data_IF_767225491185
#
_entry.id   IF_767225491185
#
_cell.length_a   1.000
_cell.length_b   1.000
_cell.length_c   1.000
_cell.angle_alpha   90.00
_cell.angle_beta   90.00
_cell.angle_gamma   90.00
#
_symmetry.space_group_name_H-M   'P 1'
#
loop_
_entity.id
_entity.type
_entity.pdbx_description
1 polymer ?
#
# COMPACT_ATOMS: atom_id res chain seq x y z
N UNK A 1 -16.19 -13.91 -3.80
CA UNK A 1 -16.99 -12.55 -2.58
C UNK A 1 -18.10 -11.56 -3.54
N UNK A 2 -19.56 -11.67 -3.21
CA UNK A 2 -20.75 -10.58 -3.78
C UNK A 2 -19.91 -9.43 -3.25
N UNK A 3 -20.21 -8.40 -4.18
CA UNK A 3 -19.89 -7.05 -3.61
C UNK A 3 -21.53 -6.41 -3.77
N UNK A 4 -21.80 -5.90 -2.27
CA UNK A 4 -23.14 -5.22 -2.32
C UNK A 4 -22.98 -4.09 -3.08
N UNK A 5 -23.24 -3.69 -4.29
CA UNK A 5 -22.90 -2.35 -5.16
C UNK A 5 -24.07 -1.38 -4.33
N UNK A 6 -24.42 0.06 -3.89
CA UNK A 6 -25.18 1.10 -3.76
C UNK A 6 -26.12 0.80 -4.00
N UNK A 7 -27.71 1.39 -3.71
CA UNK A 7 -28.74 0.56 -4.29
C UNK A 7 -28.65 1.81 -6.13
N UNK A 8 -28.39 2.99 -5.56
CA UNK A 8 -28.59 3.73 -7.08
C UNK A 8 -27.56 3.15 -7.70
N UNK A 9 -26.31 2.25 -7.82
CA UNK A 9 -25.40 1.77 -8.67
C UNK A 9 -26.41 0.59 -9.32
N UNK A 10 -26.71 -0.29 -8.96
CA UNK A 10 -27.89 -1.30 -9.20
C UNK A 10 -28.57 -0.74 -10.04
N UNK A 11 -29.31 0.13 -10.06
CA UNK A 11 -30.41 0.74 -11.01
C UNK A 11 -29.75 1.57 -12.05
N UNK A 12 -28.82 1.96 -11.69
CA UNK A 12 -27.87 2.52 -13.23
C UNK A 12 -27.69 1.51 -13.82
N UNK A 13 -26.72 0.19 -13.13
CA UNK A 13 -26.42 -0.78 -13.72
C UNK A 13 -27.44 -1.45 -14.62
N UNK A 14 -28.77 -2.04 -14.56
CA UNK A 14 -29.91 -2.73 -14.59
C UNK A 14 -30.44 -1.76 -15.92
N UNK A 15 -30.55 -0.10 -15.96
CA UNK A 15 -31.09 0.51 -16.64
C UNK A 15 -30.99 0.32 -18.22
N UNK A 16 -32.04 0.12 -18.94
CA UNK A 16 -32.07 -0.37 -20.05
C UNK A 16 -31.24 0.61 -20.94
N UNK A 17 -32.29 2.05 -21.21
CA UNK A 17 -31.40 3.11 -21.32
C UNK A 17 -30.86 4.16 -20.81
N UNK A 18 -29.74 4.58 -20.84
CA UNK A 18 -29.00 5.29 -19.73
C UNK A 18 -28.04 6.05 -20.84
N UNK A 19 -28.70 7.56 -20.81
CA UNK A 19 -28.29 8.29 -21.27
C UNK A 19 -26.80 8.88 -20.84
N UNK A 20 -26.39 8.38 -19.77
CA UNK A 20 -24.97 9.11 -18.54
C UNK A 20 -24.23 8.24 -18.49
N UNK A 21 -22.89 8.42 -18.37
CA UNK A 21 -21.85 8.17 -18.85
C UNK A 21 -21.37 7.09 -17.03
N UNK A 22 -20.52 6.17 -17.19
CA UNK A 22 -19.69 5.00 -16.16
C UNK A 22 -18.41 6.07 -16.35
N UNK A 23 -18.19 7.11 -15.06
CA UNK A 23 -16.79 7.79 -15.27
C UNK A 23 -15.60 6.56 -14.42
N UNK A 24 -14.74 6.70 -14.67
CA UNK A 24 -13.56 6.24 -13.80
C UNK A 24 -12.71 7.30 -13.71
N UNK A 25 -12.57 7.22 -12.68
CA UNK A 25 -11.42 7.92 -11.49
C UNK A 25 -10.12 7.20 -11.21
N UNK A 26 -9.22 8.23 -11.05
CA UNK A 26 -8.24 7.62 -10.52
C UNK A 26 -7.48 8.60 -9.54
N UNK A 27 -7.50 8.15 -8.38
CA UNK A 27 -5.85 8.91 -7.03
C UNK A 27 -5.00 8.27 -7.29
N UNK A 28 -3.89 8.95 -7.27
CA UNK A 28 -2.47 8.10 -7.34
C UNK A 28 -1.81 9.49 -6.32
N UNK A 29 -1.43 8.42 -5.06
CA UNK A 29 -0.79 8.93 -4.27
C UNK A 29 1.04 8.79 -4.04
N UNK A 30 1.11 9.79 -4.74
CA UNK A 30 2.39 10.17 -4.90
C UNK A 30 3.59 10.39 -3.79
N UNK A 31 3.17 10.94 -2.47
CA UNK A 31 3.44 11.22 -1.16
C UNK A 31 2.42 11.23 -0.36
N UNK A 32 2.51 10.87 0.81
CA UNK A 32 1.13 11.13 1.99
C UNK A 32 0.66 12.47 1.75
N UNK A 33 1.01 13.41 1.25
CA UNK A 33 0.74 14.64 1.36
C UNK A 33 0.10 15.38 0.11
N UNK A 34 0.67 14.55 -1.55
CA UNK A 34 0.48 14.74 -2.52
C UNK A 34 -0.25 13.77 -3.34
N UNK A 35 -1.44 14.31 -4.00
CA UNK A 35 -2.71 13.23 -4.55
C UNK A 35 -3.15 13.60 -5.57
N UNK A 36 -2.46 13.04 -6.95
CA UNK A 36 -3.11 13.16 -8.80
C UNK A 36 -4.32 12.68 -8.64
N UNK A 37 -5.37 13.66 -8.92
CA UNK A 37 -6.60 13.24 -9.19
C UNK A 37 -6.90 13.33 -10.68
N UNK A 38 -7.02 12.34 -11.45
CA UNK A 38 -6.89 12.01 -13.15
C UNK A 38 -8.45 11.86 -13.00
N UNK A 39 -9.14 11.71 -14.28
CA UNK A 39 -10.20 11.13 -15.27
C UNK A 39 -10.03 11.25 -16.41
N UNK A 40 -10.44 9.74 -16.90
CA UNK A 40 -10.66 9.61 -18.17
C UNK A 40 -11.91 10.33 -19.01
N UNK A 41 -12.35 11.78 -18.93
CA UNK A 41 -13.12 12.52 -19.62
C UNK A 41 -12.44 13.67 -20.14
N UNK A 42 -13.28 14.14 -21.34
CA UNK A 42 -12.96 15.71 -21.40
C UNK A 42 -12.82 17.06 -20.70
N UNK A 43 -13.73 16.70 -19.72
CA UNK A 43 -13.71 17.71 -19.02
C UNK A 43 -13.64 17.20 -17.63
N UNK A 44 -13.38 18.17 -16.54
CA UNK A 44 -12.98 17.98 -15.17
C UNK A 44 -14.34 17.81 -14.71
N UNK A 45 -13.73 16.71 -13.62
CA UNK A 45 -15.06 16.50 -12.39
C UNK A 45 -15.13 16.81 -11.25
N UNK A 46 -15.89 16.95 -10.60
CA UNK A 46 -15.89 17.08 -9.34
C UNK A 46 -16.95 15.78 -8.17
N UNK A 47 -15.82 15.32 -7.29
CA UNK A 47 -16.69 14.59 -6.91
C UNK A 47 -16.01 14.44 -5.42
N UNK A 48 -17.18 13.89 -4.68
CA UNK A 48 -16.65 14.03 -2.98
C UNK A 48 -15.95 15.28 -2.45
N UNK A 49 -16.59 16.44 -3.13
CA UNK A 49 -15.62 17.60 -2.88
C UNK A 49 -13.93 18.00 -4.09
N UNK A 50 -13.65 16.96 -4.37
CA UNK A 50 -12.36 17.04 -4.99
C UNK A 50 -12.79 16.75 -6.21
N UNK A 51 -11.63 17.60 -7.25
CA UNK A 51 -11.64 17.95 -8.84
C UNK A 51 -10.81 16.93 -9.39
N UNK A 52 -11.38 16.21 -10.40
CA UNK A 52 -10.79 15.36 -10.74
C UNK A 52 -10.25 15.90 -12.27
N UNK A 53 -9.22 16.33 -12.73
CA UNK A 53 -8.45 16.80 -13.95
C UNK A 53 -8.62 16.02 -15.38
N UNK A 54 -9.29 16.15 -16.27
CA UNK A 54 -9.23 15.45 -17.37
C UNK A 54 -7.98 15.09 -17.57
N UNK A 55 -7.57 13.99 -18.60
CA UNK A 55 -6.15 13.41 -18.50
C UNK A 55 -6.50 12.02 -19.77
N UNK A 56 -5.84 12.02 -20.52
CA UNK A 56 -6.00 10.68 -21.57
C UNK A 56 -5.22 9.55 -20.99
N UNK A 57 -6.38 8.83 -20.05
CA UNK A 57 -5.72 7.32 -19.56
C UNK A 57 -6.70 6.32 -20.58
N UNK A 58 -5.89 5.48 -21.10
CA UNK A 58 -6.43 3.90 -21.29
C UNK A 58 -5.87 3.14 -20.24
N UNK A 59 -7.32 1.93 -19.99
CA UNK A 59 -6.84 0.74 -18.90
C UNK A 59 -7.45 -0.50 -20.07
N UNK A 60 -6.83 -1.37 -19.64
CA UNK A 60 -6.95 -2.35 -20.25
C UNK A 60 -8.48 -3.33 -19.23
N UNK A 61 -8.96 -4.49 -19.66
CA UNK A 61 -9.35 -5.23 -18.86
C UNK A 61 -8.74 -6.03 -17.96
N UNK A 62 -9.55 -6.09 -16.86
CA UNK A 62 -8.55 -6.79 -15.82
C UNK A 62 -8.21 -8.35 -16.00
N UNK A 63 -7.38 -8.40 -15.83
CA UNK A 63 -6.92 -10.42 -16.58
C UNK A 63 -7.07 -10.92 -15.14
N UNK A 64 -7.48 -12.17 -15.14
CA UNK A 64 -7.49 -13.03 -13.93
C UNK A 64 -7.15 -14.25 -14.56
N UNK A 65 -5.79 -14.58 -14.24
CA UNK A 65 -5.60 -16.30 -14.64
C UNK A 65 -5.95 -17.18 -13.66
N UNK A 66 -6.35 -18.40 -14.13
CA UNK A 66 -6.47 -19.64 -13.11
C UNK A 66 -4.93 -20.03 -12.94
N UNK A 67 -4.30 -19.72 -12.94
CA UNK A 67 -2.67 -20.25 -12.60
C UNK A 67 -2.06 -19.25 -11.40
N UNK A 68 -2.91 -18.49 -10.97
CA UNK A 68 -2.67 -18.39 -9.10
C UNK A 68 -2.03 -16.59 -9.70
N UNK A 69 -1.87 -16.40 -10.58
CA UNK A 69 -1.35 -15.12 -10.44
C UNK A 69 -2.08 -13.88 -10.08
N UNK A 70 -1.34 -12.80 -9.38
CA UNK A 70 -2.21 -11.42 -9.03
C UNK A 70 -2.78 -10.63 -10.07
N UNK A 71 -4.28 -10.52 -9.89
CA UNK A 71 -5.02 -9.98 -11.39
C UNK A 71 -4.52 -8.49 -11.38
N UNK A 72 -4.06 -8.15 -12.63
CA UNK A 72 -3.73 -6.56 -12.53
C UNK A 72 -4.57 -6.15 -13.88
N UNK A 73 -4.04 -4.69 -13.42
CA UNK A 73 -4.92 -4.03 -14.94
C UNK A 73 -3.58 -2.90 -15.47
N UNK A 74 -3.34 -3.03 -16.27
CA UNK A 74 -2.50 -2.08 -17.20
C UNK A 74 -3.09 -0.49 -17.59
N UNK A 75 -2.63 0.26 -17.03
CA UNK A 75 -3.07 1.55 -17.52
C UNK A 75 -1.84 2.36 -18.33
N UNK A 76 -2.43 2.91 -19.79
CA UNK A 76 -1.66 3.42 -20.09
C UNK A 76 -2.18 4.74 -20.61
N UNK A 77 -1.27 5.86 -20.31
CA UNK A 77 -1.07 7.08 -20.28
C UNK A 77 -0.25 7.91 -21.56
N UNK A 78 -0.68 9.02 -22.19
CA UNK A 78 0.13 9.47 -23.34
C UNK A 78 1.07 10.23 -22.62
N UNK A 79 2.04 10.27 -23.20
CA UNK A 79 4.00 10.70 -22.70
C UNK A 79 4.38 11.74 -23.48
N UNK A 80 3.10 11.98 -24.71
CA UNK A 80 3.86 12.76 -26.06
C UNK A 80 4.81 13.96 -25.60
N UNK A 81 4.17 14.76 -24.60
CA UNK A 81 5.06 16.02 -23.89
C UNK A 81 6.11 15.85 -23.00
N UNK A 82 6.46 14.60 -22.70
CA UNK A 82 7.75 13.63 -21.92
C UNK A 82 6.93 14.36 -20.12
N UNK A 83 6.09 14.81 -19.96
CA UNK A 83 5.99 15.42 -18.37
C UNK A 83 5.92 14.37 -17.73
N UNK A 84 5.22 13.23 -17.96
CA UNK A 84 4.53 11.85 -17.01
C UNK A 84 6.67 11.67 -17.16
N UNK A 85 7.85 11.26 -17.62
CA UNK A 85 8.89 10.68 -17.48
C UNK A 85 9.72 11.95 -16.78
N UNK A 86 9.53 13.05 -16.68
CA UNK A 86 10.23 13.97 -16.05
C UNK A 86 9.32 14.01 -14.48
N UNK A 87 8.45 13.91 -14.46
CA UNK A 87 7.87 13.46 -13.03
C UNK A 87 7.85 12.00 -12.51
N UNK A 88 8.49 11.06 -13.16
CA UNK A 88 9.02 10.28 -12.66
C UNK A 88 10.59 10.45 -12.33
N UNK A 89 10.88 10.61 -13.04
CA UNK A 89 12.40 11.03 -12.42
C UNK A 89 12.73 11.32 -11.31
N UNK A 90 11.91 12.43 -11.28
CA UNK A 90 11.69 13.41 -10.01
C UNK A 90 11.18 12.83 -8.72
N UNK A 91 10.36 12.11 -9.18
CA UNK A 91 9.56 10.81 -7.93
C UNK A 91 9.99 9.58 -7.75
N UNK A 92 11.53 8.86 -8.08
CA UNK A 92 11.82 8.00 -7.95
C UNK A 92 10.94 6.65 -8.66
N UNK A 93 10.09 7.19 -9.53
CA UNK A 93 9.94 6.06 -10.59
C UNK A 93 8.15 5.54 -9.96
N UNK A 94 7.70 6.33 -9.05
CA UNK A 94 6.29 6.10 -8.56
C UNK A 94 5.85 4.33 -8.59
N UNK A 95 7.39 3.28 -8.20
CA UNK A 95 6.95 2.07 -7.38
C UNK A 95 6.08 1.55 -6.15
N UNK A 96 5.31 0.51 -5.76
CA UNK A 96 4.29 0.63 -4.67
C UNK A 96 3.78 1.57 -4.39
N UNK A 97 3.69 2.72 -5.12
CA UNK A 97 2.97 3.77 -4.74
C UNK A 97 1.39 3.46 -4.31
N UNK A 98 0.86 4.06 -3.98
CA UNK A 98 -1.23 3.33 -3.80
C UNK A 98 -1.71 4.12 -4.99
N UNK A 99 -2.61 3.71 -5.38
CA UNK A 99 -3.60 4.49 -6.33
C UNK A 99 -5.21 3.75 -6.02
N UNK A 100 -5.77 4.46 -6.29
CA UNK A 100 -7.44 4.55 -5.88
C UNK A 100 -8.35 4.69 -7.08
N UNK A 101 -8.67 3.42 -7.49
CA UNK A 101 -9.64 3.50 -8.57
C UNK A 101 -11.27 3.38 -8.29
N UNK A 102 -11.72 4.57 -8.82
CA UNK A 102 -13.05 4.61 -8.65
C UNK A 102 -13.88 4.63 -9.55
N UNK A 103 -14.93 3.80 -9.86
CA UNK A 103 -15.78 3.73 -10.79
C UNK A 103 -16.97 4.91 -10.41
N UNK A 104 -17.62 5.46 -11.36
CA UNK A 104 -18.73 6.04 -10.45
C UNK A 104 -19.60 6.65 -11.84
N UNK A 105 -21.04 6.31 -11.43
CA UNK A 105 -22.22 6.97 -12.31
C UNK A 105 -22.44 8.50 -12.55
N UNK A 106 -22.96 8.93 -13.55
CA UNK A 106 -22.73 10.61 -13.79
C UNK A 106 -23.77 10.83 -12.88
N UNK A 107 -24.86 10.57 -12.61
CA UNK A 107 -26.15 10.76 -11.99
C UNK A 107 -25.47 10.59 -10.45
N UNK A 108 -24.31 9.78 -9.86
CA UNK A 108 -24.21 10.04 -8.59
C UNK A 108 -22.93 10.93 -8.30
N UNK A 109 -22.38 11.44 -8.75
CA UNK A 109 -21.53 12.78 -8.61
C UNK A 109 -21.22 12.95 -7.09
N UNK A 110 -22.75 13.53 -6.73
CA UNK A 110 -23.25 14.36 -5.16
C UNK A 110 -22.80 13.14 -4.23
N UNK A 111 -22.85 12.17 -4.54
CA UNK A 111 -22.77 11.12 -3.65
C UNK A 111 -21.88 10.60 -3.48
N UNK A 112 -20.99 10.34 -2.31
CA UNK A 112 -19.78 9.63 -2.30
C UNK A 112 -19.68 8.21 -1.75
N UNK A 113 -20.93 7.79 -1.07
CA UNK A 113 -20.94 6.68 -1.22
C UNK A 113 -21.66 5.92 -2.48
N UNK A 114 -21.96 6.04 -3.22
CA UNK A 114 -22.70 5.23 -4.43
C UNK A 114 -21.43 5.33 -5.84
N UNK A 115 -20.12 4.47 -5.28
CA UNK A 115 -19.24 4.10 -5.78
C UNK A 115 -18.65 2.46 -5.89
N UNK A 116 -17.64 1.83 -6.89
CA UNK A 116 -17.51 0.99 -6.81
C UNK A 116 -15.76 1.56 -6.61
N UNK A 117 -15.36 1.22 -5.55
CA UNK A 117 -13.75 1.68 -5.28
C UNK A 117 -12.79 0.62 -5.25
N UNK A 118 -11.78 0.41 -5.59
CA UNK A 118 -10.49 -0.65 -5.74
C UNK A 118 -8.75 0.34 -5.45
N UNK A 119 -8.83 -0.34 -4.46
CA UNK A 119 -7.21 0.12 -4.08
C UNK A 119 -5.99 -0.78 -4.75
N UNK A 120 -5.19 -0.21 -5.54
CA UNK A 120 -4.31 -0.94 -6.39
C UNK A 120 -2.77 -0.37 -5.57
N UNK A 121 -1.88 -0.98 -6.07
CA UNK A 121 -0.20 -0.70 -6.15
C UNK A 121 0.07 -0.84 -7.36
N UNK A 122 0.91 0.42 -7.80
CA UNK A 122 2.16 0.51 -8.91
C UNK A 122 2.98 -0.20 -8.68
N UNK A 123 2.90 -1.80 -9.68
CA UNK A 123 3.73 -2.93 -9.92
C UNK A 123 5.07 -2.97 -10.58
N UNK A 124 4.29 -2.29 -11.70
CA UNK A 124 5.69 -2.03 -12.70
C UNK A 124 5.13 -0.91 -13.00
N UNK A 125 6.09 0.17 -14.24
CA UNK A 125 6.14 1.35 -15.05
C UNK A 125 7.39 0.99 -16.25
N UNK A 126 6.89 0.90 -17.40
CA UNK A 126 7.33 1.02 -18.18
C UNK A 126 7.07 2.59 -19.05
N UNK A 127 8.16 3.14 -19.71
CA UNK A 127 8.07 4.64 -20.42
C UNK A 127 8.89 4.03 -21.78
N UNK A 128 8.10 5.00 -23.27
CA UNK A 128 8.53 4.73 -24.36
C UNK A 128 8.36 6.58 -24.29
N UNK A 129 8.50 7.02 -25.73
CA UNK A 129 8.37 8.42 -26.29
C UNK A 129 6.78 8.70 -26.04
N UNK A 130 6.22 7.76 -26.75
CA UNK A 130 4.61 8.22 -26.46
C UNK A 130 3.62 7.74 -25.40
N UNK A 131 4.15 6.56 -24.66
CA UNK A 131 3.25 6.78 -23.78
C UNK A 131 4.00 5.70 -22.31
N UNK A 132 3.18 5.89 -20.87
CA UNK A 132 3.90 5.63 -20.10
C UNK A 132 2.99 4.74 -19.81
N UNK A 133 3.42 3.22 -19.16
CA UNK A 133 2.16 2.11 -19.06
C UNK A 133 2.56 1.33 -17.60
N UNK A 134 1.78 1.51 -16.98
CA UNK A 134 1.08 1.45 -15.54
C UNK A 134 0.47 -0.18 -14.82
N UNK A 135 1.41 -0.75 -14.71
CA UNK A 135 1.12 -2.25 -14.31
C UNK A 135 0.56 -1.67 -12.65
N UNK A 136 -0.68 -2.32 -12.37
CA UNK A 136 -1.50 -2.32 -11.22
C UNK A 136 -2.18 -3.10 -10.77
N UNK A 137 -1.69 -3.47 -9.50
CA UNK A 137 -2.29 -5.09 -8.84
C UNK A 137 -2.48 -4.38 -7.54
N UNK A 138 -3.53 -5.20 -6.75
CA UNK A 138 -3.27 -5.59 -5.21
C UNK A 138 -1.78 -5.55 -4.55
N UNK A 139 -2.37 -5.47 -3.51
CA UNK A 139 -0.85 -5.63 -2.39
C UNK A 139 -0.85 -7.16 -2.37
N UNK A 140 0.25 -7.84 -2.80
CA UNK A 140 0.17 -9.14 -2.60
C UNK A 140 0.97 -9.66 -1.49
N UNK A 141 0.03 -10.25 -0.80
CA UNK A 141 -0.31 -10.72 0.48
C UNK A 141 1.00 -12.28 0.64
N UNK A 142 1.20 -12.43 -0.57
CA UNK A 142 2.68 -13.69 -0.40
C UNK A 142 3.89 -12.87 -0.43
N UNK A 143 3.84 -11.70 -0.72
CA UNK A 143 5.45 -11.32 -0.36
C UNK A 143 5.28 -10.37 1.03
N UNK A 144 4.32 -10.74 2.05
CA UNK A 144 4.93 -10.35 3.52
C UNK A 144 5.39 -11.41 4.25
N UNK A 145 6.87 -11.77 4.38
CA UNK A 145 7.10 -12.17 5.28
C UNK A 145 6.77 -13.11 6.56
N UNK A 146 5.58 -14.04 6.76
CA UNK A 146 5.15 -14.58 7.76
C UNK A 146 6.07 -15.87 8.69
N UNK A 147 5.93 -15.52 9.40
CA UNK A 147 5.87 -14.82 10.79
C UNK A 147 6.89 -13.09 10.46
N UNK A 148 6.30 -12.20 10.90
CA UNK A 148 7.24 -11.05 10.45
C UNK A 148 8.42 -11.12 11.54
N UNK A 149 7.73 -12.24 12.39
CA UNK A 149 8.88 -12.07 13.62
C UNK A 149 9.84 -13.46 13.82
N UNK A 150 11.75 -12.53 13.04
CA UNK A 150 12.59 -13.75 13.39
C UNK A 150 13.17 -13.95 14.59
N UNK A 151 13.41 -15.67 14.61
CA UNK A 151 13.43 -15.82 16.13
C UNK A 151 15.18 -15.72 16.04
N UNK A 152 15.71 -14.99 16.88
CA UNK A 152 17.09 -14.96 16.81
C UNK A 152 17.68 -15.67 18.08
N UNK A 153 18.94 -16.56 18.14
CA UNK A 153 19.29 -17.47 19.39
C UNK A 153 20.05 -16.27 19.99
N UNK A 154 20.16 -15.39 19.58
CA UNK A 154 21.34 -14.42 20.84
C UNK A 154 20.87 -12.63 20.75
N UNK A 155 19.39 -12.88 20.14
CA UNK A 155 19.63 -11.13 20.33
C UNK A 155 17.71 -11.24 20.64
N UNK A 156 17.35 -10.47 21.33
CA UNK A 156 16.38 -9.82 21.87
C UNK A 156 15.22 -8.97 21.10
N UNK A 157 14.22 -9.66 21.17
CA UNK A 157 13.41 -9.43 19.98
C UNK A 157 12.59 -7.74 20.38
N UNK A 158 12.15 -7.40 21.63
CA UNK A 158 11.59 -6.91 22.43
C UNK A 158 12.45 -5.45 21.81
N UNK A 159 11.54 -4.09 21.95
CA UNK A 159 12.01 -2.79 22.21
C UNK A 159 12.25 -2.73 24.23
N UNK A 160 13.83 -2.22 24.04
CA UNK A 160 14.17 -1.74 25.63
C UNK A 160 12.97 -0.70 26.19
N UNK A 161 12.73 -1.08 27.77
CA UNK A 161 11.69 -0.33 28.47
C UNK A 161 10.08 -1.10 27.75
N UNK A 162 10.11 -1.91 26.64
CA UNK A 162 8.74 -1.83 26.46
C UNK A 162 8.04 -3.04 27.59
N UNK A 163 6.35 -3.14 27.48
CA UNK A 163 5.92 -4.07 28.36
C UNK A 163 6.43 -5.27 28.23
N UNK A 164 6.76 -6.18 27.03
CA UNK A 164 6.93 -7.55 26.94
C UNK A 164 8.63 -7.76 27.58
N UNK A 165 9.33 -6.13 27.37
CA UNK A 165 10.87 -6.26 27.84
C UNK A 165 10.26 -6.16 29.69
N UNK A 166 9.10 -5.35 30.43
CA UNK A 166 9.65 -5.08 31.55
C UNK A 166 10.24 -4.67 32.23
N UNK A 167 11.51 -4.01 31.78
CA UNK A 167 12.43 -3.38 32.81
C UNK A 167 12.02 -2.13 32.84
N UNK A 168 12.23 -1.44 33.56
CA UNK A 168 11.95 -0.36 33.97
C UNK A 168 12.94 0.67 34.12
N UNK A 169 13.21 1.50 33.72
CA UNK A 169 14.70 2.36 34.29
C UNK A 169 14.42 3.33 35.34
N UNK A 170 12.87 3.31 36.08
CA UNK A 170 12.80 4.21 37.28
C UNK A 170 13.01 3.72 38.26
N UNK A 171 13.22 1.83 38.39
CA UNK A 171 12.85 1.08 39.70
C UNK A 171 14.80 0.52 39.94
N UNK A 172 15.86 1.28 39.72
CA UNK A 172 16.79 1.04 39.99
C UNK A 172 17.28 -0.57 40.09
N UNK A 173 17.21 -0.74 39.16
CA UNK A 173 18.10 -1.96 38.37
C UNK A 173 19.41 -1.90 38.32
N UNK A 174 20.26 -3.27 38.95
CA UNK A 174 21.86 -3.04 39.37
C UNK A 174 22.17 -2.70 37.90
N UNK A 175 22.16 -2.25 36.88
CA UNK A 175 22.30 -2.22 35.59
C UNK A 175 21.74 -0.56 35.25
N UNK A 176 22.46 0.58 35.80
CA UNK A 176 22.63 1.95 35.31
C UNK A 176 22.84 2.12 33.69
N UNK A 177 22.06 1.58 32.99
CA UNK A 177 21.71 1.94 31.34
C UNK A 177 21.24 2.56 31.24
N UNK A 178 20.71 3.66 30.42
CA UNK A 178 19.60 4.09 29.37
C UNK A 178 19.71 3.09 28.26
N UNK A 179 19.89 2.26 27.81
CA UNK A 179 20.59 1.66 27.24
C UNK A 179 20.47 0.64 27.08
N UNK A 180 20.06 -0.80 25.56
CA UNK A 180 20.49 -2.42 26.19
C UNK A 180 20.93 -2.68 24.45
N UNK A 181 21.87 -3.64 24.82
CA UNK A 181 22.25 -4.46 23.40
C UNK A 181 21.61 -5.78 23.04
N UNK A 182 20.60 -5.63 23.24
CA UNK A 182 19.57 -6.96 23.19
C UNK A 182 20.12 -8.31 23.30
N UNK A 183 21.15 -8.36 23.77
CA UNK A 183 21.94 -9.45 24.06
C UNK A 183 21.78 -10.43 25.80
N UNK A 184 21.74 -11.74 25.98
CA UNK A 184 21.46 -11.72 27.08
C UNK A 184 22.74 -11.57 28.08
N UNK A 185 23.46 -12.04 27.64
CA UNK A 185 24.94 -11.64 28.30
C UNK A 185 26.32 -10.96 27.79
N UNK A 186 25.62 -9.74 27.04
CA UNK A 186 26.43 -8.62 27.05
C UNK A 186 26.67 -7.44 27.91
N UNK A 187 27.39 -6.68 27.71
CA UNK A 187 28.10 -5.80 28.53
C UNK A 187 26.61 -4.71 28.78
N UNK A 188 25.68 -4.64 28.08
CA UNK A 188 24.29 -4.20 28.47
C UNK A 188 23.15 -5.06 28.07
N UNK A 189 23.68 -6.40 28.27
CA UNK A 189 22.48 -7.31 28.44
C UNK A 189 21.75 -7.36 29.11
N UNK A 190 20.65 -8.13 29.22
CA UNK A 190 19.45 -8.86 30.11
C UNK A 190 19.75 -9.22 31.72
N UNK A 191 20.72 -9.80 31.42
CA UNK A 191 21.91 -10.17 32.71
C UNK A 191 22.11 -9.07 33.49
N UNK A 192 22.87 -8.59 32.94
CA UNK A 192 23.35 -6.81 33.51
C UNK A 192 22.11 -6.04 33.74
N UNK A 193 21.46 -6.41 33.37
CA UNK A 193 19.83 -5.40 33.75
C UNK A 193 18.92 -6.67 34.95
N UNK A 194 19.85 -7.38 35.58
CA UNK A 194 18.88 -8.24 35.90
C UNK A 194 17.41 -8.63 35.85
N UNK A 195 17.20 -8.85 34.18
CA UNK A 195 16.18 -8.95 33.20
C UNK A 195 15.82 -10.53 32.25
N UNK A 196 16.50 -10.93 32.89
CA UNK A 196 16.96 -12.77 32.57
C UNK A 196 15.91 -13.36 31.80
N UNK A 197 15.27 -13.31 33.22
CA UNK A 197 13.73 -14.07 32.49
C UNK A 197 13.26 -13.72 31.35
N UNK A 198 12.92 -12.48 31.35
CA UNK A 198 12.35 -11.51 30.23
C UNK A 198 12.94 -11.15 29.08
N UNK A 199 14.50 -12.62 28.72
CA UNK A 199 14.65 -12.13 27.33
C UNK A 199 14.14 -12.61 26.14
N UNK A 200 13.86 -11.80 25.25
CA UNK A 200 13.31 -12.30 23.95
C UNK A 200 13.64 -12.99 23.08
N UNK A 201 15.14 -13.24 23.02
CA UNK A 201 15.96 -14.55 22.02
C UNK A 201 15.53 -15.82 22.89
N UNK A 202 16.05 -16.74 21.53
CA UNK A 202 15.43 -18.44 21.91
C UNK A 202 17.22 -18.91 21.91
N UNK A 203 17.79 -19.07 22.68
CA UNK A 203 19.00 -19.49 23.15
C UNK A 203 19.18 -21.18 23.03
N UNK A 204 17.60 -21.70 22.85
CA UNK A 204 17.85 -23.37 22.62
C UNK A 204 17.56 -23.54 21.38
N UNK A 205 17.69 -22.58 20.17
CA UNK A 205 17.43 -22.68 19.13
C UNK A 205 19.19 -23.24 18.26
N UNK A 206 19.28 -24.66 18.07
CA UNK A 206 20.47 -24.91 17.13
C UNK A 206 20.96 -24.69 16.14
N UNK A 207 22.49 -24.39 16.96
CA UNK A 207 23.55 -23.73 15.28
C UNK A 207 23.33 -24.58 14.04
N UNK A 208 23.02 -23.76 13.06
CA UNK A 208 23.06 -24.68 12.14
C UNK A 208 24.72 -24.80 11.94
N UNK A 209 25.21 -26.43 11.83
CA UNK A 209 26.41 -26.73 11.19
C UNK A 209 26.13 -26.89 9.92
N UNK A 210 27.45 -25.42 9.15
CA UNK A 210 27.39 -25.10 8.10
C UNK A 210 28.20 -26.49 7.42
#
# INVERSE_FOLDING_TARGET
>A
VVRDLHPDLKTAKNAINDDEAWLVLFEVHVTDTEVFRLVNNEQAITFASNVYSPFPIGFEQIEETSAGDLPYINVVVSNQDRMISAYLESHGGLLDRKVVMRIVHQSNLASSSATIESTLMIREVSITEEAANFRLSHHPFFEVDLPHQTYYRHRCRWAFASGECGWVIATGGTGSGTACDKTLEGSNGCEVHNNAARFGGFPGIPRRRI
#
